data_IF_155610741514
#
_entry.id   IF_155610741514
#
_cell.length_a   1.000
_cell.length_b   1.000
_cell.length_c   1.000
_cell.angle_alpha   90.00
_cell.angle_beta   90.00
_cell.angle_gamma   90.00
#
_symmetry.space_group_name_H-M   'P 1'
#
loop_
_entity.id
_entity.type
_entity.pdbx_description
1 polymer ?
#
# COMPACT_ATOMS: atom_id res chain seq x y z
N UNK A 1 1.90 4.33 -17.69
CA UNK A 1 2.79 2.78 -16.83
C UNK A 1 3.70 2.76 -16.75
N UNK A 2 3.44 3.68 -14.94
CA UNK A 2 5.15 4.17 -14.39
C UNK A 2 5.87 3.06 -14.51
N UNK A 3 7.45 3.34 -14.53
CA UNK A 3 8.45 2.78 -14.83
C UNK A 3 9.00 2.06 -13.01
N UNK A 4 9.39 0.83 -13.29
CA UNK A 4 9.70 0.39 -12.02
C UNK A 4 10.59 0.79 -11.17
N UNK A 5 11.87 1.34 -12.11
CA UNK A 5 13.09 1.89 -11.59
C UNK A 5 12.15 3.43 -10.93
N UNK A 6 11.62 4.12 -11.78
CA UNK A 6 11.19 4.96 -11.82
C UNK A 6 10.42 5.16 -9.73
N UNK A 7 9.59 4.33 -9.61
CA UNK A 7 8.89 3.71 -8.64
C UNK A 7 9.71 3.50 -7.28
N UNK A 8 10.97 2.91 -7.72
CA UNK A 8 11.69 2.12 -6.76
C UNK A 8 12.47 3.63 -6.18
N UNK A 9 12.82 4.39 -6.98
CA UNK A 9 13.44 5.76 -6.60
C UNK A 9 12.50 6.90 -6.13
N UNK A 10 11.36 7.00 -6.67
CA UNK A 10 10.18 7.34 -5.54
C UNK A 10 10.21 6.75 -3.94
N UNK A 11 9.96 5.84 -3.98
CA UNK A 11 9.86 4.83 -2.76
C UNK A 11 11.15 4.99 -1.70
N UNK A 12 12.63 5.06 -1.94
CA UNK A 12 13.21 5.76 -1.44
C UNK A 12 13.60 7.32 -0.93
N UNK A 13 13.17 7.61 -1.61
CA UNK A 13 12.98 9.04 -1.53
C UNK A 13 11.87 9.81 -0.46
N UNK A 14 10.48 8.71 -0.50
CA UNK A 14 9.55 8.75 0.15
C UNK A 14 9.93 8.32 1.45
N UNK A 15 10.65 7.72 1.56
CA UNK A 15 11.08 6.80 3.06
C UNK A 15 11.76 7.99 3.42
N UNK A 16 13.00 7.98 3.20
CA UNK A 16 13.94 9.17 3.50
C UNK A 16 12.61 10.40 4.16
N UNK A 17 12.12 10.60 3.19
CA UNK A 17 11.33 11.55 3.77
C UNK A 17 10.16 11.73 4.99
N UNK A 18 9.42 10.93 4.92
CA UNK A 18 9.07 10.11 6.20
C UNK A 18 9.45 10.02 7.21
N UNK A 19 10.81 9.04 7.37
CA UNK A 19 11.85 8.82 8.59
C UNK A 19 11.78 9.87 9.14
N UNK A 20 12.30 11.21 8.39
CA UNK A 20 12.71 12.61 8.77
C UNK A 20 11.69 12.71 10.10
N UNK A 21 10.68 12.79 9.29
CA UNK A 21 9.62 13.44 10.09
C UNK A 21 8.93 12.90 11.18
N UNK A 22 9.07 11.15 11.00
CA UNK A 22 8.76 10.33 12.20
C UNK A 22 9.83 10.42 13.22
N UNK A 23 11.15 10.39 13.21
CA UNK A 23 12.36 10.50 13.99
C UNK A 23 12.35 8.86 13.95
N UNK A 24 12.13 8.66 15.11
CA UNK A 24 12.30 7.18 15.22
C UNK A 24 11.13 5.99 14.99
N UNK A 25 11.09 5.22 13.84
CA UNK A 25 9.53 3.80 13.90
C UNK A 25 10.20 2.83 13.45
N UNK A 26 9.41 1.70 13.30
CA UNK A 26 9.52 0.44 12.49
C UNK A 26 9.28 0.40 11.20
N UNK A 27 9.27 -0.38 10.34
CA UNK A 27 9.22 -0.66 8.93
C UNK A 27 7.78 -0.80 8.73
N UNK A 28 7.21 -1.05 9.87
CA UNK A 28 5.62 -1.07 9.61
C UNK A 28 4.96 0.03 10.24
N UNK A 29 5.43 1.04 10.99
CA UNK A 29 5.07 2.76 10.90
C UNK A 29 5.06 3.00 9.79
N UNK A 30 6.67 2.81 8.74
CA UNK A 30 7.06 3.93 8.09
C UNK A 30 5.99 3.45 7.42
N UNK A 31 5.58 2.75 6.87
CA UNK A 31 5.04 1.88 5.31
C UNK A 31 3.35 2.85 5.67
N UNK A 32 2.92 2.63 6.94
CA UNK A 32 1.88 3.24 6.78
C UNK A 32 1.73 4.91 6.87
N UNK A 33 3.32 5.76 7.02
CA UNK A 33 3.10 7.06 6.91
C UNK A 33 3.71 7.19 5.54
N UNK A 34 4.22 6.56 4.60
CA UNK A 34 4.72 6.12 3.08
C UNK A 34 3.05 6.03 2.50
N UNK A 35 1.88 5.64 2.49
CA UNK A 35 0.90 5.48 2.52
C UNK A 35 -0.22 6.24 2.62
N UNK A 36 0.34 7.07 3.36
CA UNK A 36 -0.88 8.11 3.83
C UNK A 36 -0.15 9.86 3.71
N UNK A 37 0.80 9.77 3.58
CA UNK A 37 1.48 10.65 2.51
C UNK A 37 1.25 10.75 1.38
N UNK A 38 1.43 9.77 0.56
CA UNK A 38 1.04 9.61 -1.13
C UNK A 38 -0.10 10.03 -0.99
N UNK A 39 -1.41 9.62 -0.39
CA UNK A 39 -2.74 9.63 -0.72
C UNK A 39 -3.21 11.36 -0.50
N UNK A 40 -2.12 11.64 1.17
CA UNK A 40 -2.25 13.05 1.06
C UNK A 40 -2.03 13.89 -0.09
N UNK A 41 -0.96 13.45 -0.60
CA UNK A 41 -0.58 14.14 -1.90
C UNK A 41 -0.91 13.90 -3.63
N UNK A 42 -2.14 13.25 -3.23
CA UNK A 42 -2.88 12.64 -4.31
C UNK A 42 -1.82 12.01 -5.76
N UNK A 43 -0.76 11.09 -5.49
CA UNK A 43 0.14 10.45 -6.07
C UNK A 43 -0.45 9.09 -6.50
N UNK A 44 0.01 8.22 -7.71
CA UNK A 44 -0.66 7.55 -8.52
C UNK A 44 -1.05 6.51 -7.46
N UNK A 45 -2.33 5.61 -7.50
CA UNK A 45 -2.34 4.85 -6.98
C UNK A 45 -1.05 3.58 -6.77
N UNK A 46 -0.19 3.06 -7.73
CA UNK A 46 1.14 2.48 -7.94
C UNK A 46 2.07 2.71 -7.03
N UNK A 47 2.04 4.07 -6.32
CA UNK A 47 3.09 4.82 -5.85
C UNK A 47 3.04 4.04 -4.10
N UNK A 48 1.64 3.27 -3.60
CA UNK A 48 1.37 3.07 -2.49
C UNK A 48 0.79 1.81 -2.67
N UNK A 49 0.20 0.69 -3.66
CA UNK A 49 -0.39 -0.02 -3.63
C UNK A 49 0.33 -1.34 -3.87
N UNK A 50 1.90 -1.09 -4.19
CA UNK A 50 3.07 -2.18 -4.44
C UNK A 50 3.92 -2.08 -3.55
N UNK A 51 3.85 -1.39 -2.35
CA UNK A 51 4.55 -1.17 -1.06
C UNK A 51 3.91 -2.35 0.12
N UNK A 52 5.19 -3.25 0.42
CA UNK A 52 5.03 -3.87 1.85
C UNK A 52 6.07 -3.72 2.50
N UNK A 53 5.50 -4.08 3.99
CA UNK A 53 7.19 -3.87 5.24
C UNK A 53 7.68 -4.76 4.82
N UNK A 54 7.59 -5.84 4.19
CA UNK A 54 9.46 -6.51 3.27
C UNK A 54 9.78 -5.62 2.48
N UNK A 55 9.41 -4.77 1.44
CA UNK A 55 9.85 -4.30 0.57
C UNK A 55 10.56 -2.78 1.16
N UNK A 56 9.97 -2.20 2.88
CA UNK A 56 10.41 -0.90 3.18
C UNK A 56 11.63 -1.22 4.18
N UNK A 57 11.48 -2.59 4.87
CA UNK A 57 12.74 -3.10 5.30
C UNK A 57 13.99 -3.56 4.36
N UNK A 58 13.62 -3.59 3.28
CA UNK A 58 14.76 -3.93 1.64
C UNK A 58 15.62 -2.26 2.23
N UNK A 59 14.70 -1.60 1.96
CA UNK A 59 14.80 -0.46 1.56
C UNK A 59 15.74 0.91 2.73
N UNK A 60 15.64 0.13 4.05
CA UNK A 60 15.97 0.41 5.17
C UNK A 60 17.46 0.06 5.46
N UNK A 61 17.39 -1.20 4.89
CA UNK A 61 18.57 -1.84 4.99
C UNK A 61 19.76 -1.71 3.99
N UNK A 62 18.94 -0.86 2.45
CA UNK A 62 20.14 -0.25 1.36
C UNK A 62 20.44 1.20 1.79
N UNK A 63 19.42 2.13 2.53
CA UNK A 63 19.81 3.37 3.06
C UNK A 63 20.83 2.84 4.68
N UNK A 64 21.08 2.26 5.19
CA UNK A 64 21.83 1.93 6.26
C UNK A 64 23.37 1.80 5.55
N UNK A 65 23.22 0.59 4.68
CA UNK A 65 24.75 0.55 3.93
C UNK A 65 24.94 1.88 3.18
N UNK A 66 24.00 2.77 2.87
CA UNK A 66 24.72 4.09 2.76
C UNK A 66 24.99 5.12 3.50
N UNK A 67 24.65 4.80 4.70
CA UNK A 67 24.50 5.82 6.16
C UNK A 67 23.92 6.80 6.01
N UNK A 68 22.70 6.80 5.26
CA UNK A 68 21.68 7.62 5.21
C UNK A 68 20.94 7.59 6.46
N UNK A 69 20.53 5.84 7.02
CA UNK A 69 19.91 5.81 8.27
C UNK A 69 20.62 5.40 9.00
N UNK A 70 20.07 4.98 10.02
CA UNK A 70 20.86 4.24 11.46
C UNK A 70 19.53 3.26 12.07
N UNK A 71 20.00 1.95 12.05
CA UNK A 71 19.60 1.11 13.27
C UNK A 71 19.54 1.39 14.30
N UNK A 72 18.28 1.56 15.11
CA UNK A 72 18.60 1.67 16.84
C UNK A 72 18.12 0.29 17.83
N UNK A 73 17.61 0.36 18.61
CA UNK A 73 16.80 -0.32 19.49
C UNK A 73 15.78 -1.28 18.72
N UNK A 74 15.55 -2.72 19.16
CA UNK A 74 14.55 -3.12 18.59
C UNK A 74 13.20 -2.55 19.60
N UNK A 75 12.08 -2.82 19.10
CA UNK A 75 10.46 -2.25 19.63
C UNK A 75 9.84 -3.45 19.78
N UNK A 76 9.35 -3.74 20.86
CA UNK A 76 8.24 -5.07 20.84
C UNK A 76 7.13 -5.04 19.72
N UNK A 77 6.72 -5.74 19.00
CA UNK A 77 5.43 -5.50 18.55
C UNK A 77 4.19 -6.74 19.01
N UNK A 78 3.49 -5.87 19.71
CA UNK A 78 2.71 -7.18 20.24
C UNK A 78 1.47 -7.68 19.67
N UNK A 79 1.13 -7.46 18.10
CA UNK A 79 0.40 -7.70 17.29
C UNK A 79 1.23 -9.46 16.84
N UNK A 80 2.24 -9.27 16.86
CA UNK A 80 3.09 -10.12 15.91
C UNK A 80 3.91 -10.87 17.59
N UNK A 81 4.36 -10.46 18.62
CA UNK A 81 4.79 -10.98 19.21
C UNK A 81 6.49 -11.23 19.02
N UNK A 82 7.04 -10.40 18.21
CA UNK A 82 8.38 -10.38 17.89
C UNK A 82 9.02 -9.20 17.87
N UNK A 83 10.31 -9.11 18.17
CA UNK A 83 11.10 -7.94 18.50
C UNK A 83 11.21 -7.09 16.54
N UNK A 84 11.35 -6.21 16.14
CA UNK A 84 11.49 -5.31 15.18
C UNK A 84 12.12 -4.25 15.57
N UNK A 85 12.79 -4.22 14.54
CA UNK A 85 13.93 -2.77 14.18
C UNK A 85 13.67 -1.41 14.04
N UNK A 86 13.57 -0.60 15.07
CA UNK A 86 13.46 0.55 15.01
C UNK A 86 14.70 1.26 13.67
N UNK A 87 14.48 2.25 13.38
CA UNK A 87 15.24 3.15 12.19
C UNK A 87 14.72 4.66 12.47
N UNK A 88 16.46 5.42 12.48
CA UNK A 88 15.61 7.08 12.37
C UNK A 88 17.16 7.33 11.01
N UNK A 89 16.26 8.21 10.92
CA UNK A 89 17.55 9.49 9.43
C UNK A 89 18.74 9.76 10.02
N UNK A 90 19.75 9.18 9.48
CA UNK A 90 21.16 9.78 9.98
C UNK A 90 21.66 10.99 9.51
N UNK A 91 21.65 12.17 10.09
CA UNK A 91 22.09 13.90 9.88
C UNK A 91 21.30 14.27 9.62
N UNK A 92 21.39 15.25 9.93
CA UNK A 92 20.57 16.80 9.57
C UNK A 92 20.02 17.35 8.43
N UNK A 93 20.44 16.28 7.10
CA UNK A 93 19.85 16.84 5.94
C UNK A 93 18.26 16.79 5.87
N UNK A 94 17.99 18.11 5.79
CA UNK A 94 16.54 18.74 5.37
C UNK A 94 16.31 17.73 3.86
N UNK A 95 15.33 16.79 4.22
CA UNK A 95 14.90 15.69 3.05
C UNK A 95 13.60 16.59 2.25
N UNK A 96 13.47 16.99 1.02
CA UNK A 96 12.20 17.23 0.21
C UNK A 96 11.42 16.03 -0.26
N UNK A 97 10.27 16.54 -0.12
CA UNK A 97 9.34 15.53 -0.68
C UNK A 97 8.77 15.37 -1.63
N UNK A 98 8.92 13.95 -2.03
CA UNK A 98 9.33 13.33 -3.38
C UNK A 98 8.27 14.13 -4.32
N UNK A 99 8.14 14.61 -5.50
CA UNK A 99 7.60 14.80 -6.67
C UNK A 99 6.77 13.49 -7.02
N UNK A 100 5.39 12.86 -7.40
CA UNK A 100 4.92 12.46 -8.36
C UNK A 100 5.40 11.85 -9.29
N UNK A 101 5.90 10.85 -9.70
CA UNK A 101 6.52 9.75 -10.77
C UNK A 101 5.51 9.89 -11.80
N UNK A 102 6.20 10.44 -12.75
CA UNK A 102 5.94 10.88 -14.26
C UNK A 102 5.99 9.65 -14.74
N UNK A 103 4.58 8.81 -14.80
CA UNK A 103 4.33 7.85 -15.95
C UNK A 103 4.71 8.40 -17.51
N UNK A 104 5.41 8.33 -18.25
CA UNK A 104 5.33 8.61 -19.54
C UNK A 104 4.07 8.73 -20.15
N UNK A 105 2.96 9.52 -20.27
CA UNK A 105 2.24 9.55 -20.71
C UNK A 105 1.75 11.34 -21.35
N UNK A 106 1.56 11.63 -22.37
CA UNK A 106 1.13 12.88 -23.11
C UNK A 106 0.27 13.70 -22.18
N UNK A 107 0.41 14.96 -22.47
CA UNK A 107 -0.46 16.22 -22.15
C UNK A 107 -2.24 15.44 -21.74
N UNK A 108 -2.32 15.00 -20.79
CA UNK A 108 -4.31 15.03 -20.96
C UNK A 108 -4.70 15.99 -21.83
N UNK A 109 -5.22 15.74 -22.87
CA UNK A 109 -6.23 17.20 -23.41
C UNK A 109 -6.99 17.84 -22.40
N UNK A 110 -6.85 19.53 -22.53
CA UNK A 110 -7.73 20.18 -22.09
C UNK A 110 -9.38 19.86 -21.95
N UNK A 111 -10.00 19.55 -21.07
CA UNK A 111 -11.55 18.64 -21.05
C UNK A 111 -12.60 20.09 -21.91
N UNK A 112 -12.51 20.13 -23.06
CA UNK A 112 -13.32 20.57 -23.74
C UNK A 112 -14.72 21.03 -22.96
N UNK A 113 -15.01 22.31 -22.79
CA UNK A 113 -15.96 22.58 -22.31
C UNK A 113 -17.49 22.40 -23.47
N UNK A 114 -18.33 21.50 -23.05
CA UNK A 114 -19.79 21.27 -23.49
C UNK A 114 -20.61 21.94 -23.39
N UNK A 115 -20.71 22.94 -23.82
CA UNK A 115 -21.62 24.27 -23.70
C UNK A 115 -23.38 23.25 -23.23
N UNK A 116 -24.11 24.04 -22.40
CA UNK A 116 -25.47 24.08 -21.92
C UNK A 116 -26.59 23.66 -22.94
N UNK A 117 -27.24 22.50 -22.73
CA UNK A 117 -29.00 22.76 -23.59
C UNK A 117 -29.67 21.85 -22.75
N UNK A 118 -30.08 22.61 -21.57
CA UNK A 118 -31.27 22.75 -20.79
C UNK A 118 -31.92 22.10 -21.09
N UNK A 119 -32.26 20.73 -19.79
CA UNK A 119 -33.69 20.77 -18.75
C UNK A 119 -33.73 19.70 -18.10
N UNK A 120 -34.15 19.79 -16.68
CA UNK A 120 -34.00 19.76 -15.44
C UNK A 120 -34.37 19.02 -14.24
N UNK A 121 -33.57 18.83 -13.14
CA UNK A 121 -33.88 17.84 -12.26
C UNK A 121 -34.48 16.34 -11.99
N UNK A 122 -33.04 15.64 -11.54
CA UNK A 122 -32.97 14.82 -10.41
C UNK A 122 -31.52 15.38 -9.87
N UNK A 123 -31.55 15.06 -8.78
CA UNK A 123 -30.09 15.79 -8.09
C UNK A 123 -29.50 14.21 -7.68
N UNK A 124 -28.58 14.33 -8.83
CA UNK A 124 -27.31 13.14 -8.50
C UNK A 124 -26.19 13.95 -7.77
N UNK A 125 -25.27 13.68 -6.96
CA UNK A 125 -24.35 14.32 -6.47
C UNK A 125 -23.30 13.92 -7.12
N UNK A 126 -22.35 15.48 -6.50
CA UNK A 126 -21.47 15.71 -8.12
C UNK A 126 -20.07 14.66 -7.97
N UNK A 127 -20.14 14.17 -9.20
CA UNK A 127 -19.08 13.48 -8.95
C UNK A 127 -17.39 13.84 -9.53
N UNK A 128 -17.26 14.41 -7.97
CA UNK A 128 -15.93 14.72 -7.95
C UNK A 128 -15.14 13.50 -6.98
N UNK A 129 -14.38 13.03 -7.66
CA UNK A 129 -13.41 12.07 -7.15
C UNK A 129 -13.85 10.61 -7.02
N UNK A 130 -13.53 9.94 -8.01
CA UNK A 130 -13.35 8.85 -7.77
C UNK A 130 -14.92 7.37 -7.66
N UNK A 131 -15.15 6.85 -8.21
CA UNK A 131 -16.56 5.88 -8.53
C UNK A 131 -17.52 6.35 -7.42
N UNK A 132 -18.68 5.47 -7.86
CA UNK A 132 -19.76 5.52 -7.51
C UNK A 132 -19.91 4.94 -6.19
N UNK A 133 -20.92 5.23 -5.17
CA UNK A 133 -21.17 4.17 -4.08
C UNK A 133 -21.12 2.87 -4.47
N UNK A 134 -22.58 2.54 -5.75
CA UNK A 134 -22.16 1.59 -6.09
C UNK A 134 -21.18 0.56 -6.53
N UNK A 135 -20.28 1.02 -6.98
CA UNK A 135 -19.08 0.71 -7.71
C UNK A 135 -18.36 0.58 -6.27
N UNK A 136 -18.26 1.44 -5.74
CA UNK A 136 -17.27 0.71 -4.46
C UNK A 136 -17.72 -0.36 -3.77
N UNK A 137 -19.00 -0.66 -3.21
CA UNK A 137 -19.38 -1.55 -2.99
C UNK A 137 -19.03 -3.02 -3.92
N UNK A 138 -19.67 -2.54 -4.99
CA UNK A 138 -19.22 -3.83 -5.79
C UNK A 138 -17.79 -4.59 -5.81
N UNK A 139 -16.76 -3.31 -5.92
CA UNK A 139 -15.17 -3.96 -5.25
C UNK A 139 -15.12 -4.72 -3.86
N UNK A 140 -15.54 -3.85 -2.70
CA UNK A 140 -16.15 -4.56 -1.44
C UNK A 140 -16.25 -5.73 -1.14
N UNK A 141 -17.35 -5.82 -2.71
CA UNK A 141 -18.12 -7.47 -2.37
C UNK A 141 -17.13 -8.66 -3.10
N UNK A 142 -16.15 -7.85 -4.21
CA UNK A 142 -14.90 -8.50 -4.77
C UNK A 142 -14.25 -9.41 -4.19
N UNK A 143 -13.24 -8.64 -3.37
CA UNK A 143 -12.40 -8.21 -2.31
C UNK A 143 -12.75 -9.39 -1.17
N UNK A 144 -13.93 -9.06 -0.68
CA UNK A 144 -14.76 -9.94 0.18
C UNK A 144 -14.67 -11.28 -0.17
N UNK A 145 -15.71 -11.92 -1.65
CA UNK A 145 -15.34 -13.34 -1.65
C UNK A 145 -13.78 -13.65 -1.99
N UNK A 146 -13.01 -12.99 -2.31
CA UNK A 146 -11.68 -13.31 -2.68
C UNK A 146 -11.25 -13.97 -1.41
N UNK A 147 -11.01 -13.48 -0.06
CA UNK A 147 -10.77 -13.42 0.81
C UNK A 147 -11.97 -14.49 1.36
N UNK A 148 -12.50 -14.97 1.37
CA UNK A 148 -13.59 -15.92 1.70
C UNK A 148 -13.44 -17.65 0.71
N UNK A 149 -12.99 -16.82 0.22
CA UNK A 149 -12.40 -18.33 -1.04
C UNK A 149 -11.08 -18.40 -0.54
N UNK A 150 -10.07 -18.17 -0.05
CA UNK A 150 -8.86 -18.33 0.38
C UNK A 150 -9.53 -19.01 1.59
N UNK A 151 -9.85 -18.18 2.57
CA UNK A 151 -10.02 -19.21 4.53
C UNK A 151 -10.68 -20.15 3.92
N UNK A 152 -11.46 -20.45 3.00
CA UNK A 152 -12.41 -21.84 2.51
C UNK A 152 -11.09 -22.79 1.98
N UNK A 153 -10.57 -22.07 1.14
CA UNK A 153 -9.15 -23.15 0.76
C UNK A 153 -8.14 -23.50 1.76
N UNK A 154 -7.83 -22.62 2.54
CA UNK A 154 -6.80 -22.64 3.87
C UNK A 154 -7.43 -23.72 4.53
N UNK A 155 -8.80 -23.73 4.99
CA UNK A 155 -9.48 -24.74 6.15
C UNK A 155 -9.34 -26.05 5.47
N UNK A 156 -9.85 -26.36 4.24
CA UNK A 156 -9.99 -27.30 3.52
C UNK A 156 -8.46 -28.13 3.44
N UNK A 157 -7.85 -27.35 3.10
CA UNK A 157 -6.12 -28.05 3.41
C UNK A 157 -5.56 -28.29 4.45
N UNK A 158 -5.95 -27.55 5.64
CA UNK A 158 -5.77 -28.15 6.68
C UNK A 158 -6.49 -28.99 6.76
N UNK A 159 -7.90 -29.19 6.76
CA UNK A 159 -8.97 -30.67 6.99
C UNK A 159 -8.16 -31.51 6.39
N UNK A 160 -7.89 -31.61 5.78
CA UNK A 160 -7.09 -32.71 4.34
C UNK A 160 -5.29 -32.92 5.25
N UNK A 161 -4.89 -32.20 5.35
CA UNK A 161 -3.97 -32.45 6.34
C UNK A 161 -3.70 -33.04 7.84
N UNK A 162 -5.23 -32.87 8.01
CA UNK A 162 -5.76 -33.05 10.07
C UNK A 162 -5.91 -34.81 9.31
N UNK A 163 -7.02 -35.17 8.40
CA UNK A 163 -7.45 -36.11 8.09
C UNK A 163 -5.89 -37.12 7.90
N UNK A 164 -5.60 -36.71 7.27
CA UNK A 164 -4.03 -37.76 7.09
C UNK A 164 -3.46 -38.28 8.06
N UNK A 165 -3.17 -36.97 8.78
CA UNK A 165 -2.34 -37.38 10.63
C UNK A 165 -3.01 -38.01 11.35
N UNK A 166 -4.11 -38.04 11.35
CA UNK A 166 -5.79 -39.11 12.31
C UNK A 166 -5.91 -40.40 11.41
N UNK A 167 -5.65 -40.84 10.25
CA UNK A 167 -5.98 -41.80 9.43
C UNK A 167 -7.48 -41.59 9.18
N UNK A 168 -7.85 -40.88 9.37
CA UNK A 168 -9.76 -40.77 8.97
C UNK A 168 -9.79 -40.93 7.51
N UNK A 169 -10.76 -41.74 6.75
CA UNK A 169 -11.14 -41.50 5.41
C UNK A 169 -12.06 -40.28 5.30
N UNK A 170 -10.98 -39.69 3.88
CA UNK A 170 -11.09 -38.44 3.66
C UNK A 170 -12.95 -38.61 2.79
N UNK A 171 -13.70 -38.29 3.89
CA UNK A 171 -15.39 -38.49 3.49
C UNK A 171 -15.62 -38.15 2.50
N UNK A 172 -16.22 -38.87 1.25
CA UNK A 172 -16.95 -38.10 0.18
C UNK A 172 -17.76 -36.99 0.11
N UNK A 173 -17.43 -36.00 -0.45
CA UNK A 173 -18.39 -34.67 -0.78
C UNK A 173 -19.69 -35.56 -1.28
N UNK A 174 -20.55 -35.05 -0.85
CA UNK A 174 -22.28 -35.05 -1.73
C UNK A 174 -22.97 -33.87 -1.44
#
# INVERSE_FOLDING_TARGET
MIAAEDLRRYHVQLARYCLQRAGECTAADLLEQMGVTSMQRQHPPECFTSLSVASVAGILRHLDGQGQVRRCENRSNPRHGRMEPMWSAAGEDVVDAPAAPSGGTAPRPAQVAVAAAQRPAASAPPLLGGLTQAQRLALLQIEFEEMQGRINSEWEAFRGRAARVLGLPAEVQS
#
